data_IF_661826038294
#
_entry.id   IF_661826038294
#
_cell.length_a   1.000
_cell.length_b   1.000
_cell.length_c   1.000
_cell.angle_alpha   90.00
_cell.angle_beta   90.00
_cell.angle_gamma   90.00
#
_symmetry.space_group_name_H-M   'P 1'
#
loop_
_entity.id
_entity.type
_entity.pdbx_description
1 polymer ?
#
# COMPACT_ATOMS: atom_id res chain seq x y z
N UNK A 1 25.22 51.21 -40.37
CA UNK A 1 24.95 50.38 -40.14
C UNK A 1 23.45 49.71 -39.69
N UNK A 2 23.37 48.56 -40.08
CA UNK A 2 21.90 47.91 -40.15
C UNK A 2 20.61 47.93 -38.78
N UNK A 3 20.32 49.67 -38.62
CA UNK A 3 19.25 49.44 -37.62
C UNK A 3 18.11 48.22 -37.78
N UNK A 4 17.81 47.45 -37.00
CA UNK A 4 17.01 46.30 -37.14
C UNK A 4 15.50 47.23 -37.17
N UNK A 5 15.06 47.11 -38.38
CA UNK A 5 13.19 47.39 -38.61
C UNK A 5 12.32 47.03 -37.22
N UNK A 6 11.48 47.77 -36.84
CA UNK A 6 10.92 47.84 -36.12
C UNK A 6 9.75 46.98 -36.69
N UNK A 7 9.79 45.15 -36.52
CA UNK A 7 8.87 44.59 -36.47
C UNK A 7 7.64 44.50 -35.75
N UNK A 8 6.06 44.67 -36.74
CA UNK A 8 5.11 45.17 -36.22
C UNK A 8 4.74 44.19 -34.60
N UNK A 9 4.13 44.70 -34.09
CA UNK A 9 3.46 44.47 -32.30
C UNK A 9 2.20 42.88 -32.78
N UNK A 10 2.91 42.14 -32.34
CA UNK A 10 1.82 40.95 -32.01
C UNK A 10 1.33 41.36 -31.37
N UNK A 11 -0.18 41.83 -31.53
CA UNK A 11 -1.51 41.70 -31.30
C UNK A 11 -2.10 40.80 -30.47
N UNK A 12 -3.17 41.19 -29.93
CA UNK A 12 -3.78 40.43 -28.48
C UNK A 12 -4.06 38.74 -28.85
N UNK A 13 -3.99 38.43 -30.36
CA UNK A 13 -3.99 36.95 -30.86
C UNK A 13 -2.86 36.32 -30.65
N UNK A 14 -1.48 36.59 -30.77
CA UNK A 14 0.06 36.74 -31.08
C UNK A 14 0.21 36.18 -29.38
N UNK A 15 -0.45 37.28 -28.27
CA UNK A 15 -0.25 37.01 -27.43
C UNK A 15 -0.63 35.32 -26.26
N UNK A 16 -1.89 35.53 -26.85
CA UNK A 16 -2.82 34.43 -26.93
C UNK A 16 -2.36 32.96 -27.47
N UNK A 17 -1.85 33.14 -28.26
CA UNK A 17 -1.03 32.12 -28.90
C UNK A 17 0.29 31.39 -28.27
N UNK A 18 0.83 32.65 -27.45
CA UNK A 18 2.40 32.65 -27.00
C UNK A 18 2.33 31.93 -25.60
N UNK A 19 1.00 32.28 -24.85
CA UNK A 19 0.63 31.78 -23.34
C UNK A 19 0.00 30.73 -23.71
N UNK A 20 -0.72 30.19 -24.35
CA UNK A 20 -1.47 28.83 -25.07
C UNK A 20 -0.06 27.66 -25.50
N UNK A 21 0.69 28.35 -25.81
CA UNK A 21 2.28 27.61 -25.67
C UNK A 21 2.98 27.18 -24.88
N UNK A 22 2.71 28.35 -23.65
CA UNK A 22 3.59 28.50 -22.73
C UNK A 22 2.96 27.16 -21.65
N UNK A 23 1.73 27.30 -21.51
CA UNK A 23 0.88 26.30 -20.90
C UNK A 23 1.01 25.01 -21.29
N UNK A 24 0.86 24.50 -22.62
CA UNK A 24 0.86 23.34 -23.59
C UNK A 24 2.52 23.10 -23.14
N UNK A 25 3.91 23.82 -22.94
CA UNK A 25 5.00 22.75 -22.59
C UNK A 25 5.19 22.90 -21.30
N UNK A 26 4.34 23.84 -20.05
CA UNK A 26 4.56 23.33 -18.56
C UNK A 26 3.39 21.98 -18.28
N UNK A 27 2.33 22.23 -18.91
CA UNK A 27 1.28 20.43 -19.07
C UNK A 27 2.29 19.60 -18.94
N UNK A 28 3.34 19.43 -20.52
CA UNK A 28 4.37 18.23 -20.48
C UNK A 28 5.26 18.18 -20.05
N UNK A 29 5.68 19.02 -18.89
CA UNK A 29 6.82 18.86 -18.09
C UNK A 29 6.28 18.61 -17.20
N UNK A 30 5.06 18.49 -16.62
CA UNK A 30 4.41 17.69 -15.50
C UNK A 30 4.09 16.94 -15.40
N UNK A 31 3.61 16.38 -16.80
CA UNK A 31 3.70 14.93 -17.10
C UNK A 31 4.75 14.30 -16.67
N UNK A 32 5.90 14.56 -17.47
CA UNK A 32 7.20 14.04 -17.39
C UNK A 32 7.72 13.87 -16.09
N UNK A 33 7.34 14.81 -15.33
CA UNK A 33 7.75 14.68 -13.66
C UNK A 33 6.96 14.04 -12.93
N UNK A 34 5.89 14.41 -12.99
CA UNK A 34 4.64 12.85 -12.57
C UNK A 34 4.86 11.00 -12.87
N UNK A 35 5.78 11.25 -13.89
CA UNK A 35 5.83 9.79 -14.73
C UNK A 35 7.68 9.43 -13.73
N UNK A 36 8.31 10.45 -13.66
CA UNK A 36 9.60 10.52 -12.86
C UNK A 36 9.45 9.81 -11.62
N UNK A 37 8.34 10.69 -10.64
CA UNK A 37 7.59 10.75 -9.26
C UNK A 37 7.07 9.52 -9.01
N UNK A 38 6.47 9.06 -9.92
CA UNK A 38 5.63 8.01 -9.86
C UNK A 38 6.24 6.34 -10.13
N UNK A 39 7.69 6.58 -10.82
CA UNK A 39 8.55 5.53 -11.13
C UNK A 39 9.22 5.46 -10.32
N UNK A 40 9.83 6.40 -9.63
CA UNK A 40 10.40 6.81 -8.33
C UNK A 40 9.49 6.33 -6.79
N UNK A 41 8.96 6.37 -6.50
CA UNK A 41 7.56 5.87 -5.95
C UNK A 41 7.23 4.43 -6.18
N UNK A 42 6.60 3.76 -6.92
CA UNK A 42 6.71 2.20 -7.87
C UNK A 42 8.24 1.42 -7.38
N UNK A 43 9.33 2.03 -7.59
CA UNK A 43 10.39 1.81 -7.22
C UNK A 43 10.42 1.12 -6.23
N UNK A 44 10.44 2.67 -4.91
CA UNK A 44 11.30 2.25 -3.75
C UNK A 44 9.74 1.40 -2.75
N UNK A 45 8.51 1.38 -3.35
CA UNK A 45 7.89 0.34 -2.79
C UNK A 45 8.12 -0.73 -3.51
N UNK A 46 7.88 -1.05 -4.51
CA UNK A 46 8.64 -2.49 -5.01
C UNK A 46 9.46 -3.70 -4.47
N UNK A 47 10.73 -2.33 -4.20
CA UNK A 47 12.01 -2.76 -3.05
C UNK A 47 11.37 -2.96 -1.70
N UNK A 48 10.59 -1.94 -1.41
CA UNK A 48 10.34 -2.54 0.25
C UNK A 48 8.85 -3.54 0.41
N UNK A 49 8.41 -3.75 -0.78
CA UNK A 49 7.48 -5.23 -0.90
C UNK A 49 8.29 -6.40 -1.16
N UNK A 50 9.60 -6.42 -1.87
CA UNK A 50 10.14 -7.36 -2.28
C UNK A 50 10.95 -7.86 -1.01
N UNK A 51 11.70 -6.81 -0.17
CA UNK A 51 12.99 -7.03 1.32
C UNK A 51 11.46 -7.45 2.16
N UNK A 52 10.80 -7.07 2.04
CA UNK A 52 9.55 -7.32 3.33
C UNK A 52 9.24 -8.56 3.10
N UNK A 53 8.94 -9.38 1.70
CA UNK A 53 8.48 -10.47 1.25
C UNK A 53 9.47 -11.36 1.74
N UNK A 54 10.57 -10.88 1.61
CA UNK A 54 12.46 -11.64 1.91
C UNK A 54 12.06 -12.03 3.61
N UNK A 55 11.81 -10.58 4.04
CA UNK A 55 12.29 -10.71 5.52
C UNK A 55 10.95 -11.82 5.97
N UNK A 56 9.83 -12.12 5.85
CA UNK A 56 8.77 -13.12 5.94
C UNK A 56 8.93 -14.17 5.89
N UNK A 57 9.33 -14.52 4.55
CA UNK A 57 9.99 -15.67 4.41
C UNK A 57 11.42 -15.94 4.98
N UNK A 58 12.70 -15.79 5.68
CA UNK A 58 13.75 -15.39 6.67
C UNK A 58 13.40 -16.00 7.51
N UNK A 59 12.28 -15.13 8.42
CA UNK A 59 12.07 -15.13 9.67
C UNK A 59 10.90 -16.64 10.01
N UNK A 60 10.00 -16.99 8.75
CA UNK A 60 9.49 -18.03 8.98
C UNK A 60 10.58 -19.11 8.85
N UNK A 61 11.40 -19.49 7.74
CA UNK A 61 12.27 -20.29 8.16
C UNK A 61 12.99 -20.41 9.03
N UNK A 62 14.01 -19.59 9.85
CA UNK A 62 13.92 -19.15 11.07
C UNK A 62 13.65 -19.70 12.51
N UNK A 63 12.19 -19.44 12.32
CA UNK A 63 11.12 -19.84 13.02
C UNK A 63 11.16 -21.56 13.39
N UNK A 64 11.60 -22.22 12.22
CA UNK A 64 11.76 -23.62 11.76
C UNK A 64 12.51 -23.80 12.32
N UNK A 65 13.86 -23.62 11.94
CA UNK A 65 14.89 -23.52 12.48
C UNK A 65 15.04 -23.87 14.18
N UNK A 66 14.70 -22.96 14.71
CA UNK A 66 14.43 -22.81 16.36
C UNK A 66 13.91 -23.50 16.80
N UNK A 67 12.59 -24.30 16.36
CA UNK A 67 12.09 -25.31 16.85
C UNK A 67 12.60 -26.13 16.70
N UNK A 68 13.45 -26.58 15.34
CA UNK A 68 14.17 -27.75 15.42
C UNK A 68 15.44 -28.07 16.05
N UNK A 69 15.80 -26.80 16.72
CA UNK A 69 16.67 -26.49 17.55
C UNK A 69 16.41 -26.94 18.89
N UNK A 70 15.58 -26.26 19.63
CA UNK A 70 14.88 -27.06 20.57
C UNK A 70 14.43 -28.17 20.84
N UNK A 71 14.05 -28.80 20.00
CA UNK A 71 13.52 -30.34 20.01
C UNK A 71 15.04 -31.34 19.61
N UNK A 72 15.99 -30.59 18.99
CA UNK A 72 17.62 -31.36 19.01
C UNK A 72 17.96 -31.37 20.28
N UNK A 73 17.77 -30.24 20.81
CA UNK A 73 18.18 -30.01 22.49
C UNK A 73 18.11 -30.67 23.53
N UNK A 74 16.47 -30.31 23.34
CA UNK A 74 15.44 -31.86 24.05
C UNK A 74 16.25 -33.57 24.00
N UNK A 75 16.33 -33.30 22.88
CA UNK A 75 16.30 -34.53 22.36
C UNK A 75 17.52 -35.74 22.60
N UNK A 76 18.88 -34.75 23.73
CA UNK A 76 19.66 -34.30 23.83
C UNK A 76 19.84 -35.62 25.65
N UNK A 77 18.50 -35.45 26.17
CA UNK A 77 18.30 -36.06 27.47
C UNK A 77 16.68 -36.72 27.28
N UNK A 78 16.18 -36.86 26.26
CA UNK A 78 14.80 -37.71 25.94
C UNK A 78 14.88 -37.92 24.55
N UNK A 79 13.98 -38.92 23.93
CA UNK A 79 13.71 -39.90 22.75
C UNK A 79 13.29 -38.89 22.22
N UNK A 80 13.85 -38.57 20.99
CA UNK A 80 13.47 -37.74 19.55
C UNK A 80 12.31 -37.77 19.39
N UNK A 81 11.47 -38.60 19.50
CA UNK A 81 9.81 -38.80 19.15
C UNK A 81 8.89 -37.87 20.38
N UNK A 82 9.52 -37.65 21.43
CA UNK A 82 8.83 -37.62 22.53
C UNK A 82 9.42 -35.88 22.68
N UNK A 83 10.32 -36.20 22.28
CA UNK A 83 10.89 -34.19 21.89
C UNK A 83 10.41 -33.93 21.17
N UNK A 84 9.88 -33.90 19.69
CA UNK A 84 9.18 -33.65 18.72
C UNK A 84 7.32 -33.44 19.21
N UNK A 85 7.23 -34.68 19.60
CA UNK A 85 5.76 -34.34 20.36
C UNK A 85 5.99 -33.11 21.03
N UNK A 86 6.39 -33.05 22.10
CA UNK A 86 6.75 -32.07 23.30
C UNK A 86 6.69 -30.69 22.28
N UNK A 87 7.62 -30.02 21.87
CA UNK A 87 7.87 -29.11 20.90
C UNK A 87 6.22 -29.21 20.49
N UNK A 88 6.10 -29.65 19.89
CA UNK A 88 4.52 -29.07 18.91
C UNK A 88 3.45 -29.09 19.78
N UNK A 89 3.10 -29.94 20.93
CA UNK A 89 2.22 -29.55 21.90
C UNK A 89 2.35 -27.91 22.50
N UNK A 90 3.50 -28.01 22.61
CA UNK A 90 3.77 -26.36 23.02
C UNK A 90 3.70 -25.27 22.23
N UNK A 91 4.17 -25.70 20.74
CA UNK A 91 3.64 -24.92 19.83
C UNK A 91 1.95 -24.71 19.84
N UNK A 92 1.46 -26.28 19.77
CA UNK A 92 -0.14 -25.78 19.40
C UNK A 92 -0.54 -24.77 20.26
N UNK A 93 -0.40 -25.16 21.64
CA UNK A 93 -0.91 -24.56 22.84
C UNK A 93 -0.58 -22.77 22.65
N UNK A 94 0.78 -22.29 22.57
CA UNK A 94 1.20 -20.80 21.72
C UNK A 94 -0.11 -20.40 20.79
N UNK A 95 -0.35 -21.40 19.34
CA UNK A 95 -1.00 -21.16 18.33
C UNK A 95 -2.70 -21.24 19.12
N UNK A 96 -3.39 -21.98 19.42
CA UNK A 96 -4.54 -21.48 20.42
C UNK A 96 -4.81 -20.37 20.79
N UNK A 97 -3.90 -20.20 21.95
CA UNK A 97 -3.98 -18.84 22.83
C UNK A 97 -3.87 -17.48 21.88
N UNK A 98 -3.09 -17.40 21.00
CA UNK A 98 -3.07 -16.51 19.72
C UNK A 98 -3.70 -16.57 19.05
N UNK A 99 -4.79 -17.40 18.79
CA UNK A 99 -6.03 -17.63 17.86
C UNK A 99 -7.18 -17.31 18.29
N UNK A 100 -7.05 -17.39 19.68
CA UNK A 100 -8.54 -17.04 20.45
C UNK A 100 -8.31 -15.40 20.43
N UNK A 101 -6.73 -14.80 21.12
CA UNK A 101 -6.71 -13.13 21.17
C UNK A 101 -7.13 -12.76 19.82
N UNK A 102 -6.57 -13.14 18.94
CA UNK A 102 -7.24 -12.95 17.57
C UNK A 102 -8.41 -12.88 17.05
N UNK A 103 -9.16 -14.06 17.25
CA UNK A 103 -10.87 -13.83 17.25
C UNK A 103 -11.53 -12.92 17.70
N UNK A 104 -10.65 -12.81 19.23
CA UNK A 104 -11.11 -12.26 20.18
C UNK A 104 -11.43 -10.37 19.57
N UNK A 105 -9.89 -9.78 19.14
CA UNK A 105 -10.12 -8.48 18.45
C UNK A 105 -10.56 -8.70 17.17
N UNK A 106 -10.94 -9.22 16.32
CA UNK A 106 -11.35 -9.47 15.04
C UNK A 106 -12.65 -9.01 15.39
N UNK A 107 -13.29 -9.57 16.05
CA UNK A 107 -15.03 -9.76 17.11
C UNK A 107 -15.39 -8.67 17.47
N UNK A 108 -14.24 -7.80 18.00
CA UNK A 108 -13.93 -6.31 18.65
C UNK A 108 -14.22 -4.89 17.98
N UNK A 109 -13.31 -5.52 16.97
CA UNK A 109 -12.57 -4.67 16.03
C UNK A 109 -13.17 -3.32 15.01
N UNK A 110 -14.08 -4.13 14.43
CA UNK A 110 -14.91 -3.02 13.61
C UNK A 110 -16.14 -3.95 13.08
N UNK A 111 -17.50 -2.80 12.88
CA UNK A 111 -18.60 -4.35 12.55
C UNK A 111 -18.27 -4.25 10.77
N UNK A 112 -18.51 -5.67 10.26
CA UNK A 112 -18.02 -6.03 9.23
C UNK A 112 -18.21 -5.22 8.32
N UNK A 113 -19.16 -4.21 8.33
CA UNK A 113 -19.90 -3.30 7.21
C UNK A 113 -19.92 -1.71 8.17
N UNK A 114 -19.14 -0.68 6.91
CA UNK A 114 -19.07 0.48 7.86
C UNK A 114 -20.69 1.24 7.55
N UNK A 115 -21.21 1.03 8.28
CA UNK A 115 -22.85 1.58 8.37
C UNK A 115 -22.89 2.84 8.21
N UNK A 116 -22.20 4.03 8.95
CA UNK A 116 -22.50 5.22 9.10
C UNK A 116 -22.24 5.78 7.45
N UNK A 117 -20.79 5.04 6.85
CA UNK A 117 -20.58 5.19 5.64
C UNK A 117 -21.64 5.00 4.24
N UNK A 118 -22.11 3.96 4.38
CA UNK A 118 -23.21 3.54 3.47
C UNK A 118 -24.54 3.70 3.68
N UNK A 119 -25.13 4.35 5.29
CA UNK A 119 -25.77 5.54 5.44
C UNK A 119 -25.98 6.79 4.89
N UNK A 120 -24.36 7.51 4.50
CA UNK A 120 -24.14 8.94 4.04
C UNK A 120 -24.22 8.40 2.46
N UNK A 121 -23.44 7.59 2.15
CA UNK A 121 -23.97 7.38 0.51
C UNK A 121 -25.53 7.28 0.37
N UNK A 122 -26.82 6.26 1.31
CA UNK A 122 -28.25 6.18 0.51
C UNK A 122 -28.46 7.48 0.83
N UNK A 123 -27.93 8.29 2.01
CA UNK A 123 -29.13 9.78 1.57
C UNK A 123 -28.14 10.64 0.80
N UNK A 124 -26.99 10.67 0.59
CA UNK A 124 -26.48 11.53 -1.03
C UNK A 124 -27.37 11.00 -2.43
N UNK A 125 -27.50 9.77 -2.37
CA UNK A 125 -28.04 8.90 -3.64
C UNK A 125 -29.17 9.63 -3.87
N UNK A 126 -30.10 9.84 -2.27
CA UNK A 126 -31.42 9.61 -2.57
C UNK A 126 -31.11 11.60 -2.78
N UNK A 127 -30.73 12.64 -1.68
CA UNK A 127 -30.94 13.65 -2.30
C UNK A 127 -30.37 13.75 -4.25
N UNK A 128 -29.78 13.29 -4.82
CA UNK A 128 -29.29 13.35 -6.04
C UNK A 128 -30.51 12.92 -6.61
N UNK A 129 -31.37 12.07 -6.72
CA UNK A 129 -32.88 11.40 -7.23
C UNK A 129 -33.83 12.14 -7.32
N UNK A 130 -33.89 12.89 -5.91
CA UNK A 130 -35.08 13.92 -5.77
C UNK A 130 -34.67 15.16 -6.29
N UNK A 131 -33.33 15.57 -6.44
CA UNK A 131 -33.04 17.00 -7.15
C UNK A 131 -33.34 16.83 -8.78
N UNK A 132 -33.45 15.47 -9.20
CA UNK A 132 -33.61 14.96 -11.02
C UNK A 132 -34.78 14.87 -11.28
N UNK A 133 -35.82 14.99 -10.43
CA UNK A 133 -37.50 14.60 -10.27
C UNK A 133 -37.88 16.22 -10.53
N UNK A 134 -37.66 17.08 -10.04
CA UNK A 134 -38.38 18.28 -10.09
C UNK A 134 -37.63 19.21 -11.72
#
# INVERSE_FOLDING_TARGET
>A
MPTRAASAPAGVGGAAKQVAEHASSLAKLELELAGLELKRKAGALGAGIGLGIGAALLSFFALGFLFATIAAALALVLDTWLALLLVTVGLGAIAVVLGLLARGRIKKGTPPVPEQAIKEAKLTSEALRANGSN
#
